data_IF_634388650937
#
_entry.id   IF_634388650937
#
_cell.length_a   1.000
_cell.length_b   1.000
_cell.length_c   1.000
_cell.angle_alpha   90.00
_cell.angle_beta   90.00
_cell.angle_gamma   90.00
#
_symmetry.space_group_name_H-M   'P 1'
#
loop_
_entity.id
_entity.type
_entity.pdbx_description
1 polymer ?
#
# COMPACT_ATOMS: atom_id res chain seq x y z
N UNK A 1 7.59 -27.81 -32.56
CA UNK A 1 6.38 -26.42 -32.34
C UNK A 1 7.35 -25.33 -32.78
N UNK A 2 7.27 -24.31 -33.73
CA UNK A 2 8.53 -23.35 -34.34
C UNK A 2 8.05 -22.32 -33.81
N UNK A 3 8.18 -21.80 -32.67
CA UNK A 3 8.46 -20.44 -31.88
C UNK A 3 8.38 -19.24 -33.09
N UNK A 4 7.31 -18.96 -33.05
CA UNK A 4 7.43 -17.19 -33.92
C UNK A 4 7.90 -16.52 -33.03
N UNK A 5 9.55 -16.31 -32.99
CA UNK A 5 9.70 -15.03 -32.00
C UNK A 5 9.79 -13.43 -32.55
N UNK A 6 8.36 -12.73 -31.87
CA UNK A 6 7.88 -11.41 -32.47
C UNK A 6 9.29 -10.39 -32.74
N UNK A 7 9.11 -9.90 -33.18
CA UNK A 7 10.04 -8.88 -33.43
C UNK A 7 9.56 -7.63 -32.40
N UNK A 8 11.38 -6.87 -32.26
CA UNK A 8 11.03 -5.98 -31.10
C UNK A 8 10.33 -4.69 -31.61
N UNK A 9 10.41 -4.51 -32.95
CA UNK A 9 9.37 -3.18 -33.84
C UNK A 9 7.66 -3.68 -33.41
N UNK A 10 7.70 -5.16 -33.53
CA UNK A 10 6.05 -5.36 -33.24
C UNK A 10 5.63 -5.06 -31.70
N UNK A 11 6.78 -5.56 -30.73
CA UNK A 11 6.25 -5.46 -29.41
C UNK A 11 6.11 -3.54 -29.22
N UNK A 12 7.32 -2.97 -29.30
CA UNK A 12 7.45 -1.27 -29.73
C UNK A 12 6.06 -1.11 -30.36
N UNK A 13 5.44 -1.10 -31.10
CA UNK A 13 4.31 -1.03 -31.79
C UNK A 13 3.11 -0.95 -30.85
N UNK A 14 3.44 -1.70 -29.65
CA UNK A 14 2.10 -2.34 -28.61
C UNK A 14 2.12 -1.20 -27.54
N UNK A 15 3.13 -0.63 -27.44
CA UNK A 15 3.64 0.17 -26.56
C UNK A 15 2.50 0.87 -25.60
N UNK A 16 1.44 1.39 -26.46
CA UNK A 16 0.53 2.32 -25.71
C UNK A 16 -0.31 0.93 -24.87
N UNK A 17 -0.61 0.11 -25.64
CA UNK A 17 -1.70 -1.10 -24.59
C UNK A 17 -0.40 -1.92 -23.32
N UNK A 18 0.66 -1.43 -23.32
CA UNK A 18 1.69 -1.80 -22.79
C UNK A 18 1.36 -1.25 -21.25
N UNK A 19 1.52 0.14 -21.77
CA UNK A 19 1.73 1.22 -20.62
C UNK A 19 -0.04 1.67 -20.55
N UNK A 20 -1.11 1.36 -20.55
CA UNK A 20 -1.86 1.55 -20.30
C UNK A 20 -2.81 0.20 -19.44
N UNK A 21 -2.04 -1.06 -19.59
CA UNK A 21 -2.45 -2.40 -18.50
C UNK A 21 -3.54 -3.01 -20.00
N UNK A 22 -3.43 -2.60 -20.88
CA UNK A 22 -4.98 -3.30 -21.97
C UNK A 22 -3.65 -4.49 -22.98
N UNK A 23 -2.72 -4.65 -22.41
CA UNK A 23 -1.82 -5.86 -23.35
C UNK A 23 -3.46 -7.22 -23.58
N UNK A 24 -4.19 -7.75 -22.68
CA UNK A 24 -4.92 -8.48 -22.95
C UNK A 24 -6.02 -8.27 -24.09
N UNK A 25 -5.86 -6.83 -24.71
CA UNK A 25 -6.70 -6.82 -26.21
C UNK A 25 -6.28 -6.61 -27.16
N UNK A 26 -5.02 -7.37 -26.82
CA UNK A 26 -3.99 -7.66 -28.47
C UNK A 26 -3.90 -9.67 -28.28
N UNK A 27 -4.16 -9.29 -29.66
CA UNK A 27 -4.23 -10.94 -30.18
C UNK A 27 -2.77 -11.67 -29.67
N UNK A 28 -1.93 -11.20 -29.80
CA UNK A 28 -0.61 -11.16 -29.13
C UNK A 28 -0.03 -11.37 -28.21
N UNK A 29 -0.44 -11.02 -27.12
CA UNK A 29 -0.28 -10.76 -25.52
C UNK A 29 0.85 -11.49 -24.92
N UNK A 30 0.85 -13.09 -25.47
CA UNK A 30 0.93 -14.13 -24.47
C UNK A 30 2.68 -14.13 -25.13
N UNK A 31 2.82 -13.60 -26.58
CA UNK A 31 3.76 -13.57 -27.18
C UNK A 31 4.96 -12.47 -26.75
N UNK A 32 4.49 -11.15 -26.58
CA UNK A 32 4.80 -10.26 -26.30
C UNK A 32 5.16 -10.06 -24.94
N UNK A 33 4.63 -10.41 -24.07
CA UNK A 33 5.19 -10.85 -22.35
C UNK A 33 6.02 -11.52 -22.69
N UNK A 34 5.99 -12.79 -23.32
CA UNK A 34 7.55 -13.82 -23.74
C UNK A 34 8.61 -12.88 -23.85
N UNK A 35 8.66 -12.09 -25.23
CA UNK A 35 9.46 -10.97 -25.51
C UNK A 35 10.15 -10.36 -24.08
N UNK A 36 9.46 -9.74 -23.66
CA UNK A 36 9.74 -8.71 -22.68
C UNK A 36 10.52 -9.29 -21.57
N UNK A 37 10.12 -10.14 -21.39
CA UNK A 37 11.13 -11.40 -19.95
C UNK A 37 12.13 -11.59 -20.50
N UNK A 38 12.35 -11.80 -21.86
CA UNK A 38 13.82 -11.74 -22.44
C UNK A 38 14.64 -10.95 -23.00
N UNK A 39 14.21 -10.07 -23.47
CA UNK A 39 14.65 -8.83 -24.08
C UNK A 39 14.79 -7.68 -23.57
N UNK A 40 15.97 -7.20 -22.91
CA UNK A 40 15.94 -5.85 -21.78
C UNK A 40 16.00 -4.40 -22.46
N UNK A 41 16.45 -4.83 -23.78
CA UNK A 41 16.41 -3.37 -24.24
C UNK A 41 15.19 -3.20 -24.54
N UNK A 42 13.62 -4.20 -25.03
CA UNK A 42 12.06 -3.67 -25.23
C UNK A 42 11.89 -3.11 -23.79
N UNK A 43 12.68 -4.01 -22.55
CA UNK A 43 11.91 -3.42 -21.34
C UNK A 43 12.58 -2.20 -20.98
N UNK A 44 13.79 -1.77 -21.60
CA UNK A 44 14.33 -0.12 -20.83
C UNK A 44 13.60 0.88 -21.94
N UNK A 45 12.67 0.61 -23.31
CA UNK A 45 11.68 1.36 -23.91
C UNK A 45 10.69 1.98 -23.22
N UNK A 46 10.61 0.46 -22.99
CA UNK A 46 8.80 0.75 -21.90
C UNK A 46 8.82 1.39 -20.72
N UNK A 47 10.01 1.44 -20.10
CA UNK A 47 9.96 1.93 -19.07
C UNK A 47 10.54 3.47 -19.09
N UNK A 48 11.12 3.47 -19.83
CA UNK A 48 11.13 5.60 -20.25
C UNK A 48 10.06 5.98 -21.26
N UNK A 49 9.14 5.15 -21.52
CA UNK A 49 8.41 5.80 -22.26
C UNK A 49 6.93 5.52 -21.17
N UNK A 50 6.70 4.72 -20.53
CA UNK A 50 5.98 4.56 -19.18
C UNK A 50 6.56 6.26 -18.11
N UNK A 51 7.61 6.28 -17.97
CA UNK A 51 8.41 7.63 -17.35
C UNK A 51 7.99 9.12 -17.90
N UNK A 52 7.96 8.87 -19.48
CA UNK A 52 7.49 9.66 -20.64
C UNK A 52 6.06 10.08 -20.40
N UNK A 53 5.34 9.36 -19.92
CA UNK A 53 3.84 9.55 -19.65
C UNK A 53 3.05 9.76 -18.79
N UNK A 54 4.18 9.47 -17.57
CA UNK A 54 3.72 10.53 -15.91
C UNK A 54 4.30 11.41 -15.98
N UNK A 55 5.16 11.75 -16.87
CA UNK A 55 5.57 13.18 -16.65
C UNK A 55 4.75 14.17 -17.40
N UNK A 56 4.32 13.46 -18.21
CA UNK A 56 3.17 14.26 -19.38
C UNK A 56 1.37 14.48 -18.63
N UNK A 57 1.27 12.96 -18.08
CA UNK A 57 0.06 13.03 -17.21
C UNK A 57 0.11 14.41 -15.95
N UNK A 58 1.41 14.24 -15.45
CA UNK A 58 1.52 14.94 -14.19
C UNK A 58 1.58 16.63 -14.61
N UNK A 59 1.82 16.88 -15.47
CA UNK A 59 2.21 18.15 -16.54
C UNK A 59 0.23 18.75 -16.62
N UNK A 60 -0.03 17.37 -17.29
CA UNK A 60 -1.57 18.31 -17.09
C UNK A 60 -2.31 18.23 -16.26
N UNK A 61 -2.14 17.48 -15.36
CA UNK A 61 -3.20 17.62 -14.39
C UNK A 61 -2.62 18.86 -13.23
N UNK A 62 -2.24 19.45 -13.27
CA UNK A 62 -1.54 20.45 -12.82
C UNK A 62 -1.90 21.65 -13.49
N UNK A 63 -2.12 21.54 -15.25
CA UNK A 63 -2.51 22.87 -15.91
C UNK A 63 -4.36 22.84 -16.09
N UNK A 64 -4.40 21.47 -15.21
CA UNK A 64 -6.17 21.30 -15.64
C UNK A 64 -6.88 21.81 -13.89
N UNK A 65 -7.52 23.27 -14.87
CA UNK A 65 -8.21 23.71 -13.73
C UNK A 65 -9.70 23.55 -13.54
N UNK A 66 -9.76 22.17 -14.27
CA UNK A 66 -11.32 21.78 -14.57
C UNK A 66 -11.54 21.47 -12.92
N UNK A 67 -13.30 21.91 -12.58
CA UNK A 67 -14.03 21.79 -11.13
C UNK A 67 -14.20 20.76 -11.35
N UNK A 68 -14.32 19.73 -10.29
CA UNK A 68 -15.53 18.62 -10.05
C UNK A 68 -16.64 18.74 -9.62
N UNK A 69 -17.15 18.07 -10.60
CA UNK A 69 -18.84 18.29 -10.67
C UNK A 69 -19.46 18.24 -8.96
N UNK A 70 -20.60 19.18 -8.47
CA UNK A 70 -20.79 19.74 -6.96
C UNK A 70 -21.21 18.49 -6.55
N UNK A 71 -21.83 16.73 -7.10
CA UNK A 71 -22.31 16.04 -6.79
C UNK A 71 -21.40 14.47 -6.26
N UNK A 72 -20.38 14.95 -7.07
CA UNK A 72 -19.30 13.93 -6.76
C UNK A 72 -18.81 14.21 -5.67
N UNK A 73 -18.31 16.17 -5.33
CA UNK A 73 -17.74 16.45 -4.14
C UNK A 73 -19.04 16.76 -3.00
N UNK A 74 -19.96 16.70 -2.89
CA UNK A 74 -21.16 16.11 -1.84
C UNK A 74 -20.88 14.64 -1.64
N UNK A 75 -20.92 14.19 -2.66
CA UNK A 75 -20.67 12.55 -1.99
C UNK A 75 -19.47 11.62 -1.55
N UNK A 76 -18.37 12.36 -2.09
CA UNK A 76 -17.42 12.24 -1.58
C UNK A 76 -16.91 12.57 -0.02
N UNK A 77 -17.33 13.84 0.19
CA UNK A 77 -17.65 14.37 1.52
C UNK A 77 -18.46 13.35 2.63
N UNK A 78 -19.82 13.28 2.17
CA UNK A 78 -20.22 12.36 2.92
C UNK A 78 -19.93 11.40 3.56
N UNK A 79 -19.24 10.43 2.46
CA UNK A 79 -18.25 9.10 2.48
C UNK A 79 -17.36 9.26 3.64
N UNK A 80 -16.75 10.47 2.93
CA UNK A 80 -15.43 10.21 4.37
C UNK A 80 -16.22 10.83 5.82
N UNK A 81 -17.24 11.77 5.85
CA UNK A 81 -17.70 11.93 7.18
C UNK A 81 -18.56 10.53 7.59
N UNK A 82 -19.18 9.86 7.17
CA UNK A 82 -19.28 8.16 7.58
C UNK A 82 -18.34 8.02 7.90
N UNK A 83 -16.85 7.43 7.07
CA UNK A 83 -15.99 6.76 7.81
C UNK A 83 -15.68 7.39 8.70
N UNK A 84 -15.08 8.61 9.04
CA UNK A 84 -14.68 9.61 10.13
C UNK A 84 -16.01 9.34 11.41
N UNK A 85 -17.07 8.96 10.96
CA UNK A 85 -18.14 8.69 11.88
C UNK A 85 -18.36 7.27 12.56
N UNK A 86 -17.53 6.23 11.57
CA UNK A 86 -17.31 5.47 12.59
C UNK A 86 -15.93 5.36 13.11
N UNK A 87 -15.29 6.18 13.22
CA UNK A 87 -14.02 6.99 13.61
C UNK A 87 -14.11 7.78 14.65
N UNK A 88 -15.59 8.36 14.94
CA UNK A 88 -15.66 9.62 15.62
C UNK A 88 -15.62 9.10 17.33
N UNK A 89 -14.50 10.05 17.82
CA UNK A 89 -14.48 9.69 19.06
C UNK A 89 -13.05 9.55 20.15
N UNK A 90 -12.22 8.77 19.76
CA UNK A 90 -10.91 8.78 20.14
C UNK A 90 -9.55 8.26 19.49
N UNK A 91 -8.19 9.06 19.02
CA UNK A 91 -7.15 8.36 18.85
C UNK A 91 -7.36 7.73 20.15
N UNK A 92 -7.49 6.36 20.09
CA UNK A 92 -7.01 5.16 21.14
C UNK A 92 -5.44 5.15 21.26
N UNK A 93 -4.80 5.60 22.23
CA UNK A 93 -3.59 5.09 22.67
C UNK A 93 -3.83 3.79 23.38
N UNK A 94 -3.17 2.98 23.60
CA UNK A 94 -3.54 1.36 24.35
C UNK A 94 -1.79 1.16 24.61
N UNK A 95 -1.73 1.28 25.95
CA UNK A 95 -0.08 0.99 26.68
C UNK A 95 -0.05 -0.18 27.37
N UNK A 96 0.33 -1.20 27.04
CA UNK A 96 0.63 -2.69 26.98
C UNK A 96 1.78 -2.80 28.54
N UNK A 97 1.79 -3.06 29.65
CA UNK A 97 2.76 -2.91 30.78
C UNK A 97 2.78 -4.33 31.31
N UNK A 98 3.57 -5.92 30.65
CA UNK A 98 3.69 -6.72 31.02
C UNK A 98 4.94 -7.11 31.92
N UNK A 99 5.34 -7.48 33.15
CA UNK A 99 6.22 -7.92 33.77
C UNK A 99 6.06 -9.03 34.89
N UNK A 100 7.17 -9.86 34.92
CA UNK A 100 7.36 -11.54 35.49
C UNK A 100 8.24 -10.91 36.81
N UNK A 101 7.85 -10.97 38.09
CA UNK A 101 8.55 -10.52 39.28
C UNK A 101 8.98 -12.12 39.48
N UNK A 102 9.95 -12.23 39.75
CA UNK A 102 10.45 -14.15 39.92
C UNK A 102 11.15 -13.55 41.75
N UNK A 103 11.14 -13.68 42.71
CA UNK A 103 11.24 -14.23 44.18
C UNK A 103 11.73 -15.28 44.45
N UNK A 104 13.54 -15.65 44.61
CA UNK A 104 13.70 -16.85 45.17
C UNK A 104 14.53 -16.23 46.78
N UNK A 105 13.90 -16.83 47.58
CA UNK A 105 14.62 -17.16 49.24
C UNK A 105 15.27 -18.84 49.88
N UNK A 106 16.02 -18.82 50.36
CA UNK A 106 16.42 -20.06 50.96
C UNK A 106 16.33 -20.02 52.22
N UNK A 107 15.58 -20.67 52.49
CA UNK A 107 15.11 -21.41 54.27
C UNK A 107 16.47 -21.81 54.99
N UNK A 108 16.49 -21.42 56.31
CA UNK A 108 17.73 -21.86 57.41
C UNK A 108 17.75 -23.28 57.01
N UNK A 109 17.44 -23.82 56.04
CA UNK A 109 18.10 -25.73 55.91
C UNK A 109 18.31 -25.53 54.42
N UNK A 110 18.36 -24.68 53.79
CA UNK A 110 19.23 -24.85 52.35
C UNK A 110 18.05 -24.79 50.90
N UNK A 111 16.88 -24.98 51.69
CA UNK A 111 15.74 -24.90 50.35
C UNK A 111 15.88 -23.84 50.04
N UNK A 112 15.48 -24.10 48.30
CA UNK A 112 14.72 -22.64 47.73
C UNK A 112 13.17 -22.47 47.61
N UNK A 113 12.64 -21.86 47.90
CA UNK A 113 11.53 -21.35 47.70
C UNK A 113 11.66 -19.88 46.71
N UNK A 114 10.91 -20.68 45.65
CA UNK A 114 10.65 -20.18 44.19
C UNK A 114 8.83 -19.41 44.32
N UNK A 115 8.77 -18.17 44.28
CA UNK A 115 7.21 -17.35 44.02
C UNK A 115 7.78 -16.62 42.62
N UNK A 116 6.81 -16.65 42.05
CA UNK A 116 6.76 -15.94 40.43
C UNK A 116 5.33 -15.48 40.52
N UNK A 117 5.63 -13.89 40.13
CA UNK A 117 4.07 -13.31 40.11
C UNK A 117 4.01 -12.23 38.75
N UNK A 118 3.10 -12.74 37.89
CA UNK A 118 2.70 -12.00 36.48
C UNK A 118 1.87 -10.66 36.48
N UNK A 119 2.31 -9.82 36.28
CA UNK A 119 2.02 -8.53 36.65
C UNK A 119 1.46 -7.60 35.12
N UNK A 120 0.01 -8.08 34.65
CA UNK A 120 0.18 -6.96 33.71
C UNK A 120 -1.33 -5.96 33.91
N UNK A 121 -1.07 -4.74 33.26
CA UNK A 121 -1.61 -3.35 33.11
C UNK A 121 -1.76 -3.26 31.67
N UNK A 122 -3.16 -2.69 31.85
CA UNK A 122 -3.49 -2.19 30.24
C UNK A 122 -3.77 -0.43 30.53
N UNK A 123 -3.29 0.62 30.09
CA UNK A 123 -3.76 1.63 30.28
C UNK A 123 -4.26 2.37 28.50
N UNK A 124 -5.27 2.77 28.43
CA UNK A 124 -6.18 3.14 28.14
C UNK A 124 -6.13 4.97 28.17
N UNK A 125 -5.67 5.79 27.19
CA UNK A 125 -5.95 6.67 27.17
C UNK A 125 -6.85 7.12 25.76
N UNK A 126 -7.94 8.39 25.80
CA UNK A 126 -8.74 8.94 24.99
C UNK A 126 -7.88 10.33 24.43
N UNK A 127 -7.83 10.60 23.43
CA UNK A 127 -7.48 12.03 22.92
C UNK A 127 -8.68 12.34 22.79
N UNK A 128 -9.38 13.41 23.14
CA UNK A 128 -10.52 14.27 22.12
C UNK A 128 -9.71 15.60 21.55
N UNK A 129 -10.01 15.80 20.26
CA UNK A 129 -9.24 16.95 19.57
C UNK A 129 -10.17 17.85 20.03
N UNK A 130 -10.30 18.43 20.96
CA UNK A 130 -11.01 19.94 21.43
C UNK A 130 -9.77 20.89 19.88
N UNK A 131 -10.91 20.70 19.05
CA UNK A 131 -11.11 21.97 18.07
C UNK A 131 -12.13 23.32 18.01
N UNK A 132 -10.65 24.35 18.91
CA UNK A 132 -11.05 26.03 19.10
C UNK A 132 -11.42 26.78 17.77
#
# INVERSE_FOLDING_TARGET
>A
MSFIEIQCSEVLSSVIFIIEDELETVPQAAQINSHLTHCAPCTAEIEHERLMHQMLADVLKRSCNEQAPEELRQNIHRQIREQMGNYAGATEVVTQFSMTEISIEVDEFGNIEHREIQIEQTHIQHFIDDED
#
